data_IF_116806011594
#
_entry.id   IF_116806011594
#
_cell.length_a   1.000
_cell.length_b   1.000
_cell.length_c   1.000
_cell.angle_alpha   90.00
_cell.angle_beta   90.00
_cell.angle_gamma   90.00
#
_symmetry.space_group_name_H-M   'P 1'
#
loop_
_entity.id
_entity.type
_entity.pdbx_description
1 polymer ?
#
# COMPACT_ATOMS: atom_id res chain seq x y z
N UNK A 1 -15.40 3.32 -6.23
CA UNK A 1 -13.79 3.18 -7.39
C UNK A 1 -14.12 3.23 -8.78
N UNK A 2 -14.04 1.64 -8.93
CA UNK A 2 -13.82 1.17 -10.31
C UNK A 2 -14.63 1.35 -11.15
N UNK A 3 -16.45 1.60 -11.20
CA UNK A 3 -17.35 2.03 -11.86
C UNK A 3 -16.99 3.05 -12.44
N UNK A 4 -16.94 4.36 -11.65
CA UNK A 4 -16.58 5.40 -11.52
C UNK A 4 -15.01 6.18 -12.70
N UNK A 5 -14.18 5.37 -12.51
CA UNK A 5 -12.90 5.37 -13.00
C UNK A 5 -13.42 4.84 -15.13
N UNK A 6 -14.08 3.96 -14.71
CA UNK A 6 -14.52 3.32 -16.37
C UNK A 6 -15.50 4.46 -17.03
N UNK A 7 -16.76 4.84 -16.44
CA UNK A 7 -17.77 4.90 -17.02
C UNK A 7 -17.76 6.62 -16.62
N UNK A 8 -17.29 7.72 -15.48
CA UNK A 8 -17.03 8.92 -15.95
C UNK A 8 -16.37 9.85 -16.30
N UNK A 9 -16.98 10.97 -16.96
CA UNK A 9 -16.24 11.50 -18.04
C UNK A 9 -15.10 12.03 -17.64
N UNK A 10 -14.75 12.81 -16.29
CA UNK A 10 -12.92 13.28 -16.08
C UNK A 10 -12.82 12.21 -15.77
N UNK A 11 -12.83 11.19 -15.60
CA UNK A 11 -11.76 10.26 -15.22
C UNK A 11 -11.60 9.84 -16.31
N UNK A 12 -12.26 9.68 -17.47
CA UNK A 12 -11.89 9.60 -18.96
C UNK A 12 -11.19 10.39 -19.33
N UNK A 13 -11.58 11.98 -19.56
CA UNK A 13 -10.26 12.61 -20.03
C UNK A 13 -8.78 12.79 -19.39
N UNK A 14 -9.26 12.48 -17.81
CA UNK A 14 -7.55 12.39 -17.39
C UNK A 14 -6.83 11.34 -17.96
N UNK A 15 -7.65 10.27 -17.91
CA UNK A 15 -6.61 8.84 -18.29
C UNK A 15 -6.00 9.25 -20.04
N UNK A 16 -7.23 9.87 -20.84
CA UNK A 16 -6.49 10.24 -22.36
C UNK A 16 -5.50 11.35 -21.97
N UNK A 17 -5.56 12.43 -20.97
CA UNK A 17 -4.36 13.49 -20.69
C UNK A 17 -3.38 12.70 -20.48
N UNK A 18 -3.14 11.59 -19.51
CA UNK A 18 -2.17 10.86 -19.29
C UNK A 18 -1.60 10.15 -20.45
N UNK A 19 -2.24 9.93 -20.55
CA UNK A 19 -1.91 8.72 -22.13
C UNK A 19 -1.58 9.87 -23.76
N UNK A 20 -2.03 10.86 -23.61
CA UNK A 20 -1.51 11.58 -24.82
C UNK A 20 0.48 11.91 -24.46
N UNK A 21 0.52 12.17 -22.94
CA UNK A 21 2.03 12.61 -22.03
C UNK A 21 3.19 11.23 -22.05
N UNK A 22 2.47 10.12 -22.47
CA UNK A 22 3.13 8.61 -23.11
C UNK A 22 4.57 9.10 -23.75
N UNK A 23 5.00 9.51 -24.18
CA UNK A 23 6.33 10.02 -24.44
C UNK A 23 7.21 10.80 -23.09
N UNK A 24 6.79 10.97 -22.42
CA UNK A 24 7.97 11.23 -21.25
C UNK A 24 7.56 10.24 -20.04
N UNK A 25 8.54 10.24 -19.56
CA UNK A 25 9.22 8.81 -18.43
C UNK A 25 8.26 8.92 -18.02
N UNK A 26 7.00 9.23 -17.65
CA UNK A 26 5.85 9.53 -16.51
C UNK A 26 5.57 8.28 -16.07
N UNK A 27 5.35 8.52 -14.60
CA UNK A 27 4.21 7.05 -14.06
C UNK A 27 2.91 7.42 -14.06
N UNK A 28 2.25 7.11 -15.25
CA UNK A 28 1.00 7.37 -15.21
C UNK A 28 0.27 6.25 -14.30
N UNK A 29 0.88 5.33 -13.75
CA UNK A 29 0.56 4.36 -13.26
C UNK A 29 0.18 4.71 -11.64
N UNK A 30 1.51 5.40 -11.07
CA UNK A 30 1.48 6.43 -10.06
C UNK A 30 0.95 7.49 -10.08
N UNK A 31 -0.06 7.82 -10.93
CA UNK A 31 -1.12 9.61 -11.42
C UNK A 31 -2.35 9.24 -11.20
N UNK A 32 -2.68 8.49 -11.66
CA UNK A 32 -4.09 8.15 -12.43
C UNK A 32 -4.81 7.74 -11.26
N UNK A 33 -4.99 7.03 -10.30
CA UNK A 33 -5.73 6.85 -9.45
C UNK A 33 -5.60 7.62 -7.98
N UNK A 34 -4.32 7.93 -8.18
CA UNK A 34 -3.88 9.25 -6.97
C UNK A 34 -4.79 10.24 -7.12
N UNK A 35 -4.41 10.67 -8.44
CA UNK A 35 -5.56 11.79 -8.66
C UNK A 35 -7.14 12.07 -8.48
N UNK A 36 -7.80 10.66 -9.07
CA UNK A 36 -9.03 10.96 -8.95
C UNK A 36 -9.58 10.43 -7.48
N UNK A 37 -8.89 9.86 -6.66
CA UNK A 37 -8.73 9.65 -5.15
C UNK A 37 -8.60 11.02 -4.62
N UNK A 38 -7.50 11.64 -4.35
CA UNK A 38 -7.22 12.39 -3.23
C UNK A 38 -7.94 14.09 -3.99
N UNK A 39 -8.52 14.17 -4.71
CA UNK A 39 -9.37 15.34 -5.22
C UNK A 39 -11.02 15.36 -5.02
N UNK A 40 -11.32 15.66 -4.04
CA UNK A 40 -12.55 15.74 -4.06
C UNK A 40 -13.55 16.08 -5.46
N UNK A 41 -13.14 17.25 -5.72
CA UNK A 41 -13.82 17.81 -6.76
C UNK A 41 -14.13 16.63 -7.69
N UNK A 42 -13.87 15.45 -8.08
CA UNK A 42 -14.26 14.41 -8.97
C UNK A 42 -15.45 13.54 -7.78
N UNK A 43 -15.82 13.87 -6.95
CA UNK A 43 -16.53 12.81 -6.35
C UNK A 43 -16.43 11.39 -6.27
N UNK A 44 -15.23 11.08 -6.45
CA UNK A 44 -15.21 9.52 -6.62
C UNK A 44 -15.51 8.47 -5.65
N UNK A 45 -16.36 7.68 -5.87
CA UNK A 45 -16.98 6.55 -4.65
C UNK A 45 -15.88 6.34 -3.87
N UNK A 46 -15.54 6.60 -2.46
CA UNK A 46 -14.33 6.10 -1.61
C UNK A 46 -12.88 7.12 -1.47
N UNK A 47 -13.35 8.15 -2.20
CA UNK A 47 -12.36 9.02 -2.86
C UNK A 47 -11.81 10.47 -1.28
N UNK A 48 -11.00 10.54 -0.95
CA UNK A 48 -10.61 11.24 0.14
C UNK A 48 -10.91 12.97 0.03
N UNK A 49 -11.88 12.76 0.73
CA UNK A 49 -12.42 14.29 1.38
C UNK A 49 -11.55 15.58 1.55
N UNK A 50 -11.07 15.66 2.10
CA UNK A 50 -9.43 15.75 2.74
C UNK A 50 -8.24 15.58 2.45
N UNK A 51 -7.70 15.69 1.55
CA UNK A 51 -6.20 15.28 0.96
C UNK A 51 -5.10 15.90 1.97
N UNK A 52 -4.73 15.29 2.44
CA UNK A 52 -3.43 15.74 3.78
C UNK A 52 -2.60 14.82 2.87
N UNK A 53 -0.90 15.67 3.01
CA UNK A 53 0.27 15.55 2.76
C UNK A 53 0.51 14.01 3.64
N UNK A 54 0.99 13.17 3.06
CA UNK A 54 1.99 12.07 3.98
C UNK A 54 2.39 12.40 4.71
N UNK A 55 2.57 11.89 5.87
CA UNK A 55 3.67 12.66 6.71
C UNK A 55 3.92 11.11 7.37
N UNK A 56 5.14 10.79 7.89
CA UNK A 56 5.65 9.38 8.42
C UNK A 56 5.73 9.74 9.81
N UNK A 57 5.43 10.76 10.58
CA UNK A 57 5.20 10.74 12.39
C UNK A 57 3.60 10.57 12.27
N UNK A 58 2.66 11.12 11.25
CA UNK A 58 1.60 10.76 11.84
C UNK A 58 0.67 9.54 11.10
N UNK A 59 0.31 8.33 11.98
CA UNK A 59 -0.11 7.27 11.24
C UNK A 59 -0.83 7.14 10.80
N UNK A 60 -2.24 8.20 10.84
CA UNK A 60 -3.30 7.90 10.08
C UNK A 60 -3.25 8.84 8.33
N UNK A 61 -1.72 9.28 8.07
CA UNK A 61 -1.69 9.58 6.82
C UNK A 61 -1.08 8.45 6.15
N UNK A 62 -0.68 6.92 6.51
CA UNK A 62 -0.17 6.01 5.82
C UNK A 62 -0.88 5.09 4.88
N UNK A 63 -0.38 5.03 3.98
CA UNK A 63 -0.48 4.24 2.28
C UNK A 63 -0.35 2.59 3.18
N UNK A 64 -1.67 1.63 3.29
CA UNK A 64 -1.67 0.69 3.24
C UNK A 64 -1.69 -0.18 2.76
N UNK A 65 -1.75 0.06 1.20
CA UNK A 65 -2.01 -0.93 0.41
C UNK A 65 -0.49 -1.24 0.10
N UNK A 66 0.96 -1.13 0.31
CA UNK A 66 1.73 -2.01 0.25
C UNK A 66 2.70 -0.97 0.88
N UNK A 67 3.64 -2.16 1.46
CA UNK A 67 4.81 -1.54 2.21
C UNK A 67 6.05 -1.39 1.48
N UNK A 68 6.76 -0.29 1.43
CA UNK A 68 8.19 -0.80 0.31
C UNK A 68 9.21 -0.21 1.39
N UNK A 69 10.39 -0.48 1.39
CA UNK A 69 11.55 0.18 2.13
C UNK A 69 12.13 0.94 1.07
N UNK A 70 12.68 1.99 0.80
CA UNK A 70 13.25 2.54 -0.18
C UNK A 70 14.65 3.23 0.41
N UNK A 71 15.37 3.39 -0.24
CA UNK A 71 16.54 3.99 -0.41
C UNK A 71 16.76 5.51 0.12
N UNK A 72 16.84 6.34 0.76
CA UNK A 72 18.45 5.93 1.64
C UNK A 72 18.05 5.49 3.12
N UNK A 73 16.87 4.79 3.67
CA UNK A 73 16.95 4.30 4.40
C UNK A 73 17.94 2.70 4.14
N UNK A 74 18.47 2.35 5.32
CA UNK A 74 19.15 1.03 5.76
C UNK A 74 18.48 -0.29 4.76
N UNK A 75 18.64 -0.73 3.86
CA UNK A 75 18.16 -2.27 3.66
C UNK A 75 18.77 -3.25 4.71
N UNK A 76 18.18 -3.74 5.37
CA UNK A 76 18.60 -5.12 6.22
C UNK A 76 19.46 -6.19 6.08
N UNK A 77 18.79 -6.34 4.46
CA UNK A 77 19.01 -7.50 3.54
C UNK A 77 20.55 -7.52 3.12
N UNK A 78 20.98 -6.08 2.84
CA UNK A 78 21.60 -5.48 2.16
C UNK A 78 21.52 -5.33 0.24
N UNK A 79 20.88 -5.72 0.32
CA UNK A 79 19.98 -6.28 -1.51
C UNK A 79 19.38 -4.90 -1.92
N UNK A 80 19.71 -4.04 -2.70
CA UNK A 80 19.10 -3.53 -3.25
C UNK A 80 18.52 -3.09 -4.62
N UNK A 81 17.47 -2.90 -5.31
CA UNK A 81 17.93 -2.80 -6.70
C UNK A 81 16.63 -2.02 -7.22
N UNK A 82 17.09 -1.03 -7.58
CA UNK A 82 16.48 0.50 -8.39
C UNK A 82 15.93 0.68 -7.06
N UNK A 83 16.74 1.37 -5.98
CA UNK A 83 16.40 2.21 -4.83
C UNK A 83 15.44 1.07 -3.79
N UNK A 84 15.07 0.36 -4.73
CA UNK A 84 13.97 -0.58 -3.53
C UNK A 84 14.81 -1.77 -2.84
N UNK A 85 14.92 -1.89 -1.19
CA UNK A 85 15.48 -2.80 -0.56
C UNK A 85 14.72 -4.02 -1.17
N UNK A 86 15.16 -5.13 -1.36
CA UNK A 86 15.01 -6.70 -1.30
C UNK A 86 14.46 -7.37 -0.05
N UNK A 87 13.50 -7.66 0.30
CA UNK A 87 13.17 -8.22 1.42
C UNK A 87 14.16 -9.45 1.53
N UNK A 88 15.11 -9.92 2.88
CA UNK A 88 15.42 -10.83 3.16
C UNK A 88 15.02 -11.63 5.25
N UNK A 89 15.31 -12.24 5.75
CA UNK A 89 15.42 -12.72 6.87
C UNK A 89 15.66 -11.69 7.77
N UNK A 90 16.40 -10.96 7.76
CA UNK A 90 16.85 -10.05 8.99
C UNK A 90 15.46 -8.86 9.18
N UNK A 91 14.43 -8.73 7.68
CA UNK A 91 13.34 -8.11 7.63
C UNK A 91 11.88 -8.73 8.13
N UNK A 92 12.34 -10.02 8.57
CA UNK A 92 10.75 -10.43 9.00
C UNK A 92 10.06 -10.00 10.07
N UNK A 93 11.16 -9.54 11.50
CA UNK A 93 10.43 -9.23 12.51
C UNK A 93 9.54 -8.11 12.39
N UNK A 94 10.52 -6.96 11.60
CA UNK A 94 9.62 -5.55 10.93
C UNK A 94 8.47 -6.07 10.44
N UNK A 95 8.41 -6.90 9.28
CA UNK A 95 7.31 -7.29 8.56
C UNK A 95 5.99 -7.75 9.35
N UNK A 96 5.97 -8.65 10.55
CA UNK A 96 5.30 -9.03 10.84
C UNK A 96 4.50 -8.03 11.81
N UNK A 97 5.30 -6.82 11.84
CA UNK A 97 4.66 -5.86 12.76
C UNK A 97 4.08 -4.46 11.90
N UNK A 98 4.47 -4.58 10.53
CA UNK A 98 3.72 -3.93 9.62
C UNK A 98 2.07 -3.64 9.39
N UNK A 99 1.43 -2.50 9.11
CA UNK A 99 0.14 -2.38 8.98
C UNK A 99 -0.53 -2.46 7.53
N UNK A 100 0.55 -2.27 6.04
CA UNK A 100 0.38 -2.53 5.45
C UNK A 100 -0.12 -3.82 4.81
N UNK A 101 -1.36 -4.20 3.82
CA UNK A 101 -1.57 -5.53 3.62
C UNK A 101 -0.59 -6.37 2.86
N UNK A 102 0.54 -5.64 1.69
CA UNK A 102 1.13 -6.55 1.29
C UNK A 102 2.83 -5.37 1.15
N UNK A 103 3.51 -6.24 1.05
CA UNK A 103 5.20 -5.72 0.69
C UNK A 103 5.93 -5.88 -0.34
N UNK A 104 6.95 -5.24 -0.70
CA UNK A 104 7.36 -5.46 -2.12
C UNK A 104 9.03 -4.66 -1.68
N UNK A 105 9.89 -5.73 -2.24
CA UNK A 105 9.89 -6.88 -2.91
C UNK A 105 10.92 -7.77 -2.81
N UNK A 106 10.18 -8.98 -2.17
CA UNK A 106 10.94 -10.01 -2.28
C UNK A 106 11.79 -11.09 -3.90
N UNK A 107 12.95 -11.50 -4.21
CA UNK A 107 13.18 -12.23 -5.02
C UNK A 107 13.18 -13.94 -4.94
N UNK A 108 12.71 -14.46 -5.68
CA UNK A 108 12.85 -16.16 -5.59
C UNK A 108 13.92 -16.57 -5.27
N UNK A 109 14.97 -16.16 -5.65
CA UNK A 109 16.90 -16.39 -6.11
C UNK A 109 17.42 -15.37 -4.87
N UNK A 110 16.82 -14.47 -3.90
CA UNK A 110 17.27 -14.11 -2.85
C UNK A 110 17.18 -14.47 -1.37
N UNK A 111 17.09 -15.12 -0.83
CA UNK A 111 16.59 -15.72 0.48
C UNK A 111 15.42 -15.94 0.46
N UNK A 112 14.91 -17.11 -0.03
CA UNK A 112 13.38 -17.97 -0.23
C UNK A 112 12.67 -18.13 1.05
N UNK A 113 14.16 -18.02 1.98
CA UNK A 113 13.44 -18.84 3.34
C UNK A 113 12.47 -17.34 3.98
N UNK A 114 13.17 -15.98 3.81
CA UNK A 114 12.41 -14.93 4.38
C UNK A 114 10.81 -14.97 3.71
N UNK A 115 10.79 -15.43 2.14
CA UNK A 115 9.36 -15.61 1.96
C UNK A 115 8.43 -16.85 2.97
N UNK A 116 9.10 -17.71 2.78
CA UNK A 116 8.59 -19.17 3.87
C UNK A 116 8.03 -18.66 5.25
N UNK A 117 9.04 -17.97 5.99
CA UNK A 117 9.08 -17.27 7.27
C UNK A 117 7.72 -16.61 7.31
N UNK A 118 7.34 -15.66 6.59
CA UNK A 118 6.61 -14.62 6.54
C UNK A 118 5.14 -15.31 5.95
N UNK A 119 5.17 -16.48 5.38
CA UNK A 119 4.26 -17.37 4.89
C UNK A 119 3.86 -18.40 6.26
N UNK A 120 4.36 -18.41 6.55
CA UNK A 120 4.01 -19.53 7.97
C UNK A 120 3.54 -18.90 9.14
N UNK A 121 4.37 -17.33 9.08
CA UNK A 121 3.54 -16.39 10.51
C UNK A 121 1.99 -16.39 9.88
N UNK A 122 1.25 -15.67 9.29
CA UNK A 122 1.10 -15.59 8.61
C UNK A 122 -0.12 -16.91 8.44
N UNK A 123 -0.01 -17.75 8.43
CA UNK A 123 -0.90 -19.16 8.38
C UNK A 123 -0.90 -19.49 9.58
N UNK A 124 -0.01 -18.95 10.44
CA UNK A 124 -0.07 -19.33 12.01
C UNK A 124 -0.82 -18.53 12.81
N UNK A 125 -1.24 -17.07 12.05
CA UNK A 125 -2.05 -16.02 12.58
C UNK A 125 -3.24 -16.65 11.88
N UNK A 126 -4.35 -16.54 11.05
CA UNK A 126 -4.86 -17.54 10.32
C UNK A 126 -5.28 -18.74 11.23
N UNK A 127 -4.71 -20.21 11.26
CA UNK A 127 -5.19 -20.83 12.07
C UNK A 127 -5.73 -20.37 13.53
N UNK A 128 -4.58 -19.43 14.45
CA UNK A 128 -5.49 -19.34 15.59
C UNK A 128 -6.68 -18.30 15.17
N UNK A 129 -7.08 -17.63 14.32
CA UNK A 129 -7.85 -16.54 14.80
C UNK A 129 -9.08 -17.80 13.95
N UNK A 130 -8.84 -18.80 13.17
CA UNK A 130 -9.87 -20.24 13.18
C UNK A 130 -10.29 -20.70 14.35
N UNK A 131 -9.82 -21.19 14.81
CA UNK A 131 -9.61 -21.72 16.19
C UNK A 131 -10.31 -21.05 17.34
N UNK A 132 -9.81 -20.32 17.56
CA UNK A 132 -10.74 -19.36 18.72
C UNK A 132 -11.95 -18.10 18.10
N UNK A 133 -12.11 -18.34 16.79
CA UNK A 133 -13.93 -17.42 16.32
C UNK A 133 -13.14 -16.08 16.62
N UNK A 134 -12.37 -15.50 16.39
CA UNK A 134 -11.98 -14.25 16.60
C UNK A 134 -10.96 -14.11 15.68
N UNK A 135 -10.69 -12.19 15.75
CA UNK A 135 -9.47 -11.51 15.00
C UNK A 135 -8.03 -11.85 15.86
N UNK A 136 -6.96 -11.76 15.14
CA UNK A 136 -5.90 -11.91 15.80
C UNK A 136 -5.97 -10.43 16.70
N UNK A 137 -4.73 -11.06 18.31
CA UNK A 137 -5.02 -10.17 18.94
C UNK A 137 -3.39 -8.78 18.66
N UNK A 138 -3.34 -9.17 17.51
CA UNK A 138 -2.04 -8.22 16.86
C UNK A 138 -3.01 -7.53 15.55
N UNK A 139 -4.20 -7.70 15.69
CA UNK A 139 -5.12 -6.36 14.58
C UNK A 139 -5.53 -5.60 15.18
N UNK A 140 -4.88 -4.46 15.01
CA UNK A 140 -5.61 -3.05 15.42
C UNK A 140 -6.73 -3.18 14.05
N UNK A 141 -8.20 -2.70 14.17
CA UNK A 141 -8.80 -2.26 13.10
C UNK A 141 -9.02 -0.96 13.17
N UNK A 142 -8.95 -0.40 14.77
CA UNK A 142 -9.41 0.99 14.68
C UNK A 142 -8.10 1.84 14.10
N UNK A 143 -6.66 1.61 13.61
CA UNK A 143 -6.14 1.92 13.18
C UNK A 143 -6.81 2.31 11.48
N UNK A 144 -7.29 1.20 10.67
CA UNK A 144 -7.36 1.15 9.55
C UNK A 144 -8.68 2.35 9.05
N UNK A 145 -9.32 2.13 10.82
CA UNK A 145 -10.75 3.36 10.58
C UNK A 145 -10.35 5.13 11.21
N UNK A 146 -9.54 4.63 11.75
CA UNK A 146 -8.69 6.58 11.45
C UNK A 146 -8.12 6.87 11.08
N UNK A 147 -7.89 6.45 9.63
CA UNK A 147 -7.16 6.84 8.61
C UNK A 147 -8.13 8.37 8.07
N UNK A 148 -7.33 9.50 7.25
CA UNK A 148 -7.76 10.21 7.41
C UNK A 148 -8.91 10.04 6.04
N UNK A 149 -8.50 9.31 4.99
CA UNK A 149 -8.83 8.85 3.60
C UNK A 149 -9.86 7.68 4.32
N UNK A 150 -10.07 7.13 5.45
CA UNK A 150 -11.24 6.31 5.67
C UNK A 150 -12.33 7.12 6.18
N UNK A 151 -11.78 7.67 7.24
CA UNK A 151 -12.65 8.30 7.99
C UNK A 151 -13.62 9.70 7.56
N UNK A 152 -12.82 10.39 6.61
CA UNK A 152 -13.29 11.31 5.73
C UNK A 152 -12.98 11.08 4.45
N UNK A 153 -14.14 10.20 4.04
CA UNK A 153 -14.35 9.61 2.26
C UNK A 153 -15.94 10.38 2.32
N UNK A 154 -16.05 10.01 0.66
CA UNK A 154 -16.84 10.46 -0.53
C UNK A 154 -17.75 9.45 -0.34
#
# INVERSE_FOLDING_TARGET
MVQFALTNNYAKEILAALRSESKQKLCQDEMFFSTINYNPHFKAPGGCLVAKNPNDSDPRSAFVARYVDWYPKPCLSKLCQREVCIMGVRNIPKLTERYEFFVNKFLPDFEPVAYDCLEWWLFRKIRDERDFGRTATSFNASFYGDLYCSSNHL
#
